data_IF_221546879917
#
_entry.id   IF_221546879917
#
_cell.length_a   1.000
_cell.length_b   1.000
_cell.length_c   1.000
_cell.angle_alpha   90.00
_cell.angle_beta   90.00
_cell.angle_gamma   90.00
#
_symmetry.space_group_name_H-M   'P 1'
#
loop_
_entity.id
_entity.type
_entity.pdbx_description
1 polymer ?
#
# COMPACT_ATOMS: atom_id res chain seq x y z
N UNK A 1 -5.36 16.72 -3.00
CA UNK A 1 -4.74 14.97 -3.40
C UNK A 1 -5.75 14.25 -3.31
N UNK A 2 -5.78 13.41 -4.42
CA UNK A 2 -6.76 11.90 -4.30
C UNK A 2 -5.72 11.09 -3.28
N UNK A 3 -6.33 10.79 -2.02
CA UNK A 3 -5.62 9.73 -1.16
C UNK A 3 -5.37 8.52 -1.75
N UNK A 4 -6.69 8.09 -2.46
CA UNK A 4 -6.53 6.89 -2.44
C UNK A 4 -5.28 6.68 -3.91
N UNK A 5 -5.63 7.30 -5.16
CA UNK A 5 -4.45 7.49 -5.83
C UNK A 5 -2.94 7.65 -5.77
N UNK A 6 -2.92 8.88 -4.40
CA UNK A 6 -1.47 8.48 -3.77
C UNK A 6 -1.20 7.18 -2.92
N UNK A 7 -2.04 6.00 -2.28
CA UNK A 7 -1.60 5.18 -1.80
C UNK A 7 -0.96 4.21 -2.88
N UNK A 8 -1.83 3.87 -4.11
CA UNK A 8 -1.55 3.25 -5.06
C UNK A 8 -0.17 3.44 -5.91
N UNK A 9 -0.21 4.68 -6.20
CA UNK A 9 1.14 5.26 -6.48
C UNK A 9 2.08 4.77 -5.76
N UNK A 10 2.28 4.98 -4.61
CA UNK A 10 3.36 5.04 -3.30
C UNK A 10 3.75 3.10 -3.67
N UNK A 11 1.92 2.05 -3.85
CA UNK A 11 2.34 0.99 -3.59
C UNK A 11 3.20 0.26 -4.53
N UNK A 12 2.94 0.89 -5.95
CA UNK A 12 3.62 0.73 -7.13
C UNK A 12 5.15 0.89 -7.04
N UNK A 13 5.61 2.27 -6.13
CA UNK A 13 7.04 2.27 -6.41
C UNK A 13 7.46 1.48 -5.62
N UNK A 14 6.77 1.40 -4.25
CA UNK A 14 7.94 0.56 -3.52
C UNK A 14 7.84 -1.49 -3.90
N UNK A 15 6.54 -1.52 -4.89
CA UNK A 15 6.99 -2.52 -5.77
C UNK A 15 7.92 -2.94 -6.56
N UNK A 16 8.63 -1.69 -7.04
CA UNK A 16 9.55 -1.68 -8.29
C UNK A 16 10.69 -1.43 -7.95
N UNK A 17 10.91 -0.68 -6.51
CA UNK A 17 11.98 -0.70 -6.14
C UNK A 17 12.56 -2.11 -5.39
N UNK A 18 11.83 -2.85 -5.24
CA UNK A 18 11.70 -4.38 -4.94
C UNK A 18 12.02 -5.39 -5.88
N UNK A 19 12.02 -4.80 -7.12
CA UNK A 19 11.82 -5.73 -8.83
C UNK A 19 10.38 -6.31 -8.59
N UNK A 20 9.91 -6.58 -7.57
CA UNK A 20 8.46 -7.70 -7.77
C UNK A 20 7.54 -7.71 -9.12
N UNK A 21 7.13 -8.76 -9.81
CA UNK A 21 6.52 -8.67 -10.53
C UNK A 21 4.74 -8.73 -10.18
N UNK A 22 4.33 -8.17 -10.87
CA UNK A 22 2.97 -8.01 -10.33
C UNK A 22 2.32 -9.89 -10.37
N UNK A 23 2.83 -10.60 -10.98
CA UNK A 23 2.34 -12.41 -10.71
C UNK A 23 2.96 -12.72 -9.49
N UNK A 24 3.83 -12.46 -9.14
CA UNK A 24 4.82 -12.68 -7.47
C UNK A 24 3.55 -11.88 -6.12
N UNK A 25 3.45 -10.79 -6.61
CA UNK A 25 3.18 -9.90 -5.78
C UNK A 25 1.20 -10.43 -5.20
N UNK A 26 0.76 -10.78 -6.80
CA UNK A 26 -0.59 -11.50 -6.70
C UNK A 26 -0.46 -12.59 -5.77
N UNK A 27 0.86 -13.86 -5.88
CA UNK A 27 0.77 -14.82 -5.57
C UNK A 27 0.98 -14.52 -4.23
N UNK A 28 1.86 -13.64 -3.28
CA UNK A 28 2.19 -13.60 -2.01
C UNK A 28 0.78 -12.88 -1.21
N UNK A 29 0.46 -12.15 -2.34
CA UNK A 29 -1.30 -11.70 -1.26
C UNK A 29 -2.37 -12.58 -1.53
N UNK A 30 -2.45 -13.60 -2.11
CA UNK A 30 -3.53 -14.38 -2.86
C UNK A 30 -4.35 -13.60 -3.07
N UNK A 31 -4.30 -12.14 -3.75
CA UNK A 31 -4.92 -11.80 -4.61
C UNK A 31 -4.80 -11.86 -6.00
N UNK A 32 -6.17 -12.26 -6.87
CA UNK A 32 -6.31 -12.46 -8.36
C UNK A 32 -4.92 -11.33 -9.29
N UNK A 33 -4.30 -11.93 -9.82
CA UNK A 33 -3.61 -11.15 -10.38
C UNK A 33 -4.08 -9.91 -11.61
N UNK A 34 -5.39 -10.38 -11.71
CA UNK A 34 -6.27 -9.62 -12.75
C UNK A 34 -6.96 -8.15 -12.01
N UNK A 35 -7.28 -8.58 -11.06
CA UNK A 35 -7.87 -7.82 -9.65
C UNK A 35 -6.74 -6.77 -9.53
N UNK A 36 -5.58 -7.33 -8.86
CA UNK A 36 -4.27 -6.67 -8.62
C UNK A 36 -3.81 -5.42 -9.63
N UNK A 37 -3.90 -6.00 -10.97
CA UNK A 37 -3.69 -5.05 -12.00
C UNK A 37 -4.74 -3.73 -12.24
N UNK A 38 -5.90 -4.21 -12.38
CA UNK A 38 -6.95 -3.38 -12.15
C UNK A 38 -6.82 -2.11 -10.66
N UNK A 39 -6.52 -2.59 -9.47
CA UNK A 39 -5.95 -1.94 -8.39
C UNK A 39 -5.17 -1.14 -8.42
N UNK A 40 -3.58 -1.65 -9.06
CA UNK A 40 -2.58 -0.69 -9.24
C UNK A 40 -2.43 0.61 -10.39
N UNK A 41 -3.82 0.24 -11.45
CA UNK A 41 -3.89 0.87 -12.94
C UNK A 41 -5.13 1.92 -12.30
N UNK A 42 -5.62 2.33 -11.08
CA UNK A 42 -6.30 2.91 -10.73
C UNK A 42 -7.83 3.04 -11.11
N UNK A 43 -8.37 1.28 -12.10
CA UNK A 43 -9.35 1.28 -12.51
C UNK A 43 -10.42 0.43 -11.20
N UNK A 44 -9.72 -0.04 -10.34
CA UNK A 44 -10.79 -0.59 -9.44
C UNK A 44 -9.63 -0.05 -7.75
N UNK A 45 -10.94 0.22 -6.92
CA UNK A 45 -10.81 0.11 -5.76
C UNK A 45 -9.99 -0.47 -5.10
N UNK A 46 -9.09 -0.33 -4.14
CA UNK A 46 -8.07 -0.45 -3.45
C UNK A 46 -9.02 -0.87 -2.01
N UNK A 47 -9.08 -2.07 -1.56
CA UNK A 47 -10.29 -3.24 0.00
C UNK A 47 -8.76 -2.59 1.18
N UNK A 48 -9.32 -2.33 2.14
CA UNK A 48 -8.57 -2.20 3.06
C UNK A 48 -7.31 -3.25 3.92
N UNK A 49 -8.06 -4.91 3.75
CA UNK A 49 -7.80 -5.75 3.73
C UNK A 49 -6.59 -6.23 2.41
N UNK A 50 -6.84 -6.39 1.20
CA UNK A 50 -5.78 -5.94 0.53
C UNK A 50 -4.61 -5.35 0.81
N UNK A 51 -4.95 -3.80 1.24
CA UNK A 51 -4.16 -2.98 1.17
C UNK A 51 -2.69 -3.60 2.48
N UNK A 52 -3.97 -3.86 3.52
CA UNK A 52 -2.53 -4.92 4.58
C UNK A 52 -1.52 -6.17 4.00
N UNK A 53 -2.16 -6.72 3.06
CA UNK A 53 -1.59 -7.69 2.63
C UNK A 53 -0.31 -7.51 1.47
N UNK A 54 -0.68 -6.34 0.73
CA UNK A 54 0.09 -5.97 0.22
C UNK A 54 1.28 -4.84 1.02
N UNK A 55 1.14 -4.35 1.60
CA UNK A 55 2.41 -3.87 2.36
C UNK A 55 3.04 -4.87 3.06
N UNK A 56 2.70 -5.60 3.82
CA UNK A 56 3.00 -6.94 4.66
C UNK A 56 4.04 -7.66 3.68
N UNK A 57 3.36 -7.93 2.49
CA UNK A 57 4.45 -8.50 1.74
C UNK A 57 5.62 -7.88 0.78
N UNK A 58 5.17 -6.32 0.70
CA UNK A 58 6.34 -5.43 0.55
C UNK A 58 7.15 -5.39 1.77
N UNK A 59 7.08 -5.25 2.78
CA UNK A 59 7.80 -5.35 4.49
C UNK A 59 8.27 -3.86 4.53
N UNK A 60 6.94 -3.05 4.27
CA UNK A 60 6.71 -1.23 4.27
C UNK A 60 6.19 -1.25 5.27
N UNK A 61 6.27 -0.30 6.70
CA UNK A 61 5.57 0.37 7.55
C UNK A 61 4.23 0.80 6.37
N UNK A 62 2.83 1.06 7.69
CA UNK A 62 1.84 1.89 7.14
C UNK A 62 2.11 3.16 7.17
N UNK A 63 3.08 3.66 7.67
CA UNK A 63 3.18 5.45 7.39
C UNK A 63 4.04 5.47 6.29
N UNK A 64 4.77 4.70 5.52
CA UNK A 64 5.16 5.04 4.46
C UNK A 64 3.95 5.66 3.40
N UNK A 65 2.63 5.12 3.74
CA UNK A 65 1.46 4.91 2.56
C UNK A 65 0.47 6.55 3.41
N UNK A 66 1.42 7.48 4.15
CA UNK A 66 0.23 8.34 4.72
C UNK A 66 0.88 9.94 4.26
N UNK A 67 0.09 10.30 3.68
CA UNK A 67 0.17 11.32 3.26
C UNK A 67 0.75 12.63 3.86
N UNK A 68 1.33 13.48 3.87
CA UNK A 68 2.11 14.67 4.11
C UNK A 68 0.90 15.52 4.55
N UNK A 69 0.11 15.51 4.54
CA UNK A 69 -1.26 16.43 5.21
C UNK A 69 -2.14 15.93 6.08
N UNK A 70 -1.40 14.58 6.04
CA UNK A 70 -2.53 14.14 7.20
C UNK A 70 -1.61 14.83 8.82
N UNK A 71 -2.41 14.64 9.64
CA UNK A 71 -1.40 15.17 11.42
C UNK A 71 -0.77 14.50 11.39
N UNK A 72 0.70 15.01 12.10
CA UNK A 72 1.42 14.00 12.67
C UNK A 72 1.06 13.26 13.94
N UNK A 73 -0.10 13.56 14.67
CA UNK A 73 -0.63 12.86 15.78
C UNK A 73 -1.13 11.83 14.97
N UNK A 74 -1.53 11.36 14.26
CA UNK A 74 -2.02 10.33 13.41
C UNK A 74 -1.09 9.42 12.99
N UNK A 75 0.19 9.87 12.40
CA UNK A 75 1.75 9.42 11.92
C UNK A 75 2.20 8.99 13.14
N UNK A 76 2.58 8.85 14.02
CA UNK A 76 3.04 8.34 15.28
C UNK A 76 2.14 7.55 16.48
N UNK A 77 2.37 6.54 16.23
CA UNK A 77 1.64 5.46 17.57
C UNK A 77 1.82 6.59 18.45
N UNK A 78 0.23 6.52 19.25
CA UNK A 78 0.53 7.34 20.68
C UNK A 78 1.56 6.09 21.63
N UNK A 79 2.54 6.30 21.70
CA UNK A 79 2.90 5.52 22.85
C UNK A 79 4.72 5.95 23.43
N UNK A 80 4.94 6.99 24.56
CA UNK A 80 5.66 6.95 24.72
C UNK A 80 5.57 7.86 26.72
N UNK A 81 4.10 7.54 27.03
CA UNK A 81 4.59 8.28 28.42
C UNK A 81 4.39 6.94 29.06
N UNK A 82 5.86 6.87 29.94
CA UNK A 82 5.81 5.53 30.80
C UNK A 82 6.89 6.78 31.46
#
# INVERSE_FOLDING_TARGET
MDHSQYIIDKLEEARDERGMPIAELARRTDIARKRLWYILNGTRKLRADEFVRIIVVLGTPVTAYVPDEVPETLKRPRNSAG
#
